data_IF_322022868943
#
_entry.id   IF_322022868943
#
_cell.length_a   1.000
_cell.length_b   1.000
_cell.length_c   1.000
_cell.angle_alpha   90.00
_cell.angle_beta   90.00
_cell.angle_gamma   90.00
#
_symmetry.space_group_name_H-M   'P 1'
#
loop_
_entity.id
_entity.type
_entity.pdbx_description
1 polymer ?
#
# COMPACT_ATOMS: atom_id res chain seq x y z
N UNK A 1 29.72 -19.71 21.81
CA UNK A 1 29.39 -19.26 20.39
C UNK A 1 29.13 -19.96 19.59
N UNK A 2 28.21 -20.65 18.80
CA UNK A 2 28.30 -21.44 18.15
C UNK A 2 28.52 -20.41 16.61
N UNK A 3 29.38 -20.55 15.37
CA UNK A 3 29.92 -19.83 14.38
C UNK A 3 28.54 -20.84 13.65
N UNK A 4 27.33 -20.43 13.16
CA UNK A 4 26.03 -20.43 12.49
C UNK A 4 27.08 -20.86 10.75
N UNK A 5 27.22 -22.05 10.29
CA UNK A 5 27.06 -22.38 9.16
C UNK A 5 26.78 -21.65 8.06
N UNK A 6 27.79 -21.12 7.72
CA UNK A 6 27.56 -19.97 6.19
C UNK A 6 27.47 -20.71 4.89
N UNK A 7 27.33 -21.48 5.03
CA UNK A 7 27.58 -22.71 3.71
C UNK A 7 26.47 -23.59 3.86
N UNK A 8 25.51 -23.59 4.02
CA UNK A 8 24.18 -24.38 3.43
C UNK A 8 23.87 -24.16 2.03
N UNK A 9 24.34 -24.53 1.12
CA UNK A 9 23.86 -24.44 -0.73
C UNK A 9 22.14 -25.21 -0.27
N UNK A 10 20.84 -24.20 -0.24
CA UNK A 10 20.15 -24.50 -0.07
C UNK A 10 19.78 -24.83 -1.44
N UNK A 11 18.82 -25.83 -1.66
CA UNK A 11 18.33 -26.21 -3.09
C UNK A 11 17.36 -25.00 -4.03
N UNK A 12 17.23 -25.03 -5.10
CA UNK A 12 16.09 -24.43 -5.86
C UNK A 12 14.82 -25.38 -6.15
N UNK A 13 14.01 -24.52 -5.58
CA UNK A 13 12.80 -25.23 -6.38
C UNK A 13 12.00 -24.49 -7.72
N UNK A 14 11.86 -25.97 -8.41
CA UNK A 14 11.10 -25.28 -9.62
C UNK A 14 10.12 -25.59 -9.98
N UNK A 15 9.46 -25.23 -10.42
CA UNK A 15 7.77 -25.82 -11.11
C UNK A 15 7.53 -25.10 -12.07
N UNK A 16 7.07 -26.36 -13.02
CA UNK A 16 6.57 -25.74 -14.29
C UNK A 16 5.07 -26.32 -14.67
N UNK A 17 4.39 -25.65 -15.24
CA UNK A 17 3.13 -26.50 -15.32
C UNK A 17 1.76 -26.25 -14.00
N UNK A 18 1.05 -27.31 -13.65
CA UNK A 18 0.22 -27.29 -12.45
C UNK A 18 0.89 -28.59 -11.24
N UNK A 19 1.33 -27.91 -10.66
CA UNK A 19 2.04 -28.66 -9.49
C UNK A 19 1.84 -28.49 -7.89
N UNK A 20 2.00 -29.39 -7.02
CA UNK A 20 1.86 -28.96 -5.64
C UNK A 20 4.04 -29.38 -5.16
N UNK A 21 3.78 -28.66 -3.78
CA UNK A 21 5.50 -28.84 -3.02
C UNK A 21 4.78 -28.53 -1.68
N UNK A 22 5.65 -29.01 -0.97
CA UNK A 22 5.94 -28.66 0.39
C UNK A 22 6.56 -27.23 0.44
N UNK A 23 6.36 -26.85 1.89
CA UNK A 23 7.48 -25.67 2.16
C UNK A 23 8.66 -25.82 2.78
N UNK A 24 9.30 -24.65 2.79
CA UNK A 24 11.04 -25.25 3.21
C UNK A 24 11.56 -24.22 2.60
N UNK A 25 13.14 -24.33 3.01
CA UNK A 25 14.57 -23.00 2.86
C UNK A 25 14.96 -23.20 1.40
N UNK A 26 15.00 -22.50 0.59
CA UNK A 26 15.61 -22.58 -0.76
C UNK A 26 16.30 -21.59 -1.08
N UNK A 27 17.62 -22.02 -2.05
CA UNK A 27 18.01 -20.66 -2.74
C UNK A 27 17.38 -19.71 -3.43
N UNK A 28 16.51 -20.67 -4.69
CA UNK A 28 15.59 -19.45 -5.22
C UNK A 28 14.22 -20.73 -5.69
N UNK A 29 12.78 -19.82 -5.56
CA UNK A 29 11.88 -20.30 -5.86
C UNK A 29 11.44 -19.67 -7.31
N UNK A 30 11.50 -20.77 -8.44
CA UNK A 30 10.66 -20.30 -10.18
C UNK A 30 9.78 -21.13 -10.18
N UNK A 31 8.42 -20.23 -10.67
CA UNK A 31 7.31 -20.71 -10.73
C UNK A 31 6.53 -20.66 -12.08
N UNK A 32 6.02 -21.31 -12.75
CA UNK A 32 5.73 -20.97 -14.10
C UNK A 32 4.40 -21.75 -14.26
N UNK A 33 3.63 -21.37 -14.44
CA UNK A 33 2.04 -22.06 -14.34
C UNK A 33 1.21 -22.09 -13.03
N UNK A 34 0.79 -23.21 -12.47
CA UNK A 34 0.19 -23.03 -10.96
C UNK A 34 0.79 -23.75 -10.00
N UNK A 35 1.15 -22.73 -8.33
CA UNK A 35 1.78 -24.12 -7.67
C UNK A 35 1.04 -23.58 -6.60
N UNK A 36 0.31 -25.22 -6.09
CA UNK A 36 0.06 -24.94 -4.57
C UNK A 36 1.15 -25.36 -3.65
N UNK A 37 1.88 -24.76 -2.77
CA UNK A 37 2.74 -24.98 -1.72
C UNK A 37 2.24 -24.87 -0.10
N UNK A 38 2.40 -26.10 0.34
CA UNK A 38 2.25 -26.70 1.76
C UNK A 38 3.32 -26.05 2.96
N UNK A 39 2.83 -25.00 3.51
CA UNK A 39 4.43 -24.68 4.51
C UNK A 39 4.65 -23.23 4.18
N UNK A 40 5.59 -23.17 5.10
CA UNK A 40 6.09 -21.91 4.77
C UNK A 40 7.25 -21.93 3.66
N UNK A 41 7.57 -20.59 3.00
CA UNK A 41 8.91 -20.71 2.50
C UNK A 41 9.76 -19.74 3.02
N UNK A 42 10.95 -20.28 2.99
CA UNK A 42 12.24 -19.20 2.91
C UNK A 42 13.41 -18.93 1.75
N UNK A 43 13.57 -18.07 1.19
CA UNK A 43 14.40 -18.10 0.15
C UNK A 43 15.10 -16.64 0.04
N UNK A 44 15.88 -16.64 -1.25
CA UNK A 44 16.94 -15.25 -1.17
C UNK A 44 15.91 -14.69 -2.74
N UNK A 45 15.20 -15.78 -3.59
CA UNK A 45 14.54 -14.88 -4.89
C UNK A 45 13.37 -15.76 -5.12
N UNK A 46 12.16 -15.42 -5.29
CA UNK A 46 10.86 -15.58 -5.31
C UNK A 46 10.77 -14.96 -6.70
N UNK A 47 10.43 -15.92 -7.63
CA UNK A 47 9.90 -15.87 -9.15
C UNK A 47 8.11 -16.62 -9.20
N UNK A 48 7.38 -15.90 -9.84
CA UNK A 48 6.26 -16.24 -10.48
C UNK A 48 5.74 -16.06 -11.39
N UNK A 49 5.40 -16.34 -12.54
CA UNK A 49 4.65 -16.10 -13.63
C UNK A 49 3.64 -17.03 -13.85
N UNK A 50 2.01 -17.08 -12.89
CA UNK A 50 0.97 -17.43 -13.09
C UNK A 50 0.53 -17.13 -11.74
N UNK A 51 -0.03 -18.71 -11.02
CA UNK A 51 -0.73 -18.22 -9.88
C UNK A 51 0.28 -19.27 -8.62
N UNK A 52 0.38 -18.96 -7.52
CA UNK A 52 1.09 -18.95 -6.45
C UNK A 52 0.50 -19.17 -5.25
N UNK A 53 -0.48 -20.00 -4.42
CA UNK A 53 -1.02 -20.08 -3.53
C UNK A 53 -0.36 -21.41 -2.45
N UNK A 54 0.09 -20.50 -1.51
CA UNK A 54 0.98 -20.56 -0.17
C UNK A 54 -0.21 -21.14 0.77
N UNK A 55 -0.03 -21.84 1.37
CA UNK A 55 -0.34 -22.54 3.01
C UNK A 55 0.29 -22.11 3.71
N UNK A 56 0.91 -21.13 4.15
CA UNK A 56 1.95 -20.61 5.29
C UNK A 56 2.39 -19.03 4.84
N UNK A 57 3.63 -18.58 5.68
CA UNK A 57 4.36 -17.11 5.63
C UNK A 57 5.27 -17.70 4.36
N UNK A 58 5.51 -16.37 3.42
CA UNK A 58 6.38 -16.03 2.74
C UNK A 58 7.73 -15.06 2.91
N UNK A 59 9.12 -15.70 2.55
CA UNK A 59 9.62 -14.57 3.53
C UNK A 59 11.12 -14.82 1.93
N UNK A 60 11.17 -13.65 1.22
CA UNK A 60 12.19 -13.67 0.22
C UNK A 60 12.61 -12.27 0.15
N UNK A 61 14.29 -12.43 0.04
CA UNK A 61 15.05 -11.38 -0.44
C UNK A 61 14.66 -10.28 -1.39
N UNK A 62 14.31 -11.42 -2.57
CA UNK A 62 13.69 -10.47 -3.93
C UNK A 62 12.69 -11.30 -4.39
N UNK A 63 11.32 -10.39 -4.17
CA UNK A 63 10.43 -11.61 -4.66
C UNK A 63 9.74 -10.27 -6.21
N UNK A 64 9.47 -11.30 -7.48
CA UNK A 64 9.34 -10.93 -8.56
C UNK A 64 7.46 -12.25 -9.03
N UNK A 65 7.16 -10.95 -9.33
CA UNK A 65 5.73 -12.14 -9.73
C UNK A 65 4.87 -10.87 -11.23
N UNK A 66 4.14 -11.88 -11.73
CA UNK A 66 3.21 -11.74 -13.21
C UNK A 66 2.14 -12.46 -13.25
N UNK A 67 1.72 -12.05 -12.14
CA UNK A 67 0.43 -13.02 -11.90
C UNK A 67 -0.79 -13.07 -10.61
N UNK A 68 -1.07 -13.89 -10.15
CA UNK A 68 -1.67 -14.18 -8.32
C UNK A 68 -0.65 -14.77 -7.64
N UNK A 69 -0.60 -13.99 -6.22
CA UNK A 69 0.27 -14.95 -5.57
C UNK A 69 -0.94 -14.62 -4.15
N UNK A 70 -1.40 -15.93 -3.53
CA UNK A 70 -2.51 -15.92 -2.53
C UNK A 70 -1.37 -16.70 -1.26
N UNK A 71 -0.85 -16.11 -0.20
CA UNK A 71 -0.53 -16.83 0.96
C UNK A 71 -1.70 -16.43 2.05
N UNK A 72 -1.59 -17.45 3.09
CA UNK A 72 -2.38 -17.67 4.32
C UNK A 72 -1.40 -17.02 5.11
N UNK A 73 -0.54 -17.05 5.54
CA UNK A 73 -0.08 -16.30 6.47
C UNK A 73 0.99 -15.07 5.89
N UNK A 74 2.05 -14.22 6.34
CA UNK A 74 2.80 -13.35 5.98
C UNK A 74 3.56 -13.21 5.05
N UNK A 75 3.44 -12.23 4.38
CA UNK A 75 4.53 -12.25 3.16
C UNK A 75 6.28 -11.12 3.82
N UNK A 76 7.15 -10.93 3.85
CA UNK A 76 8.66 -11.16 4.48
C UNK A 76 9.13 -10.42 3.48
N UNK A 77 9.46 -9.43 2.43
CA UNK A 77 10.53 -9.36 1.37
C UNK A 77 10.95 -7.93 1.44
N UNK A 78 12.47 -8.51 1.24
CA UNK A 78 13.26 -6.88 0.53
C UNK A 78 12.76 -5.87 -0.57
N UNK A 79 12.79 -6.96 -1.65
CA UNK A 79 12.58 -5.53 -2.74
C UNK A 79 11.26 -6.65 -3.55
N UNK A 80 10.18 -5.86 -3.29
CA UNK A 80 8.82 -6.17 -3.76
C UNK A 80 8.54 -6.47 -4.62
N UNK A 81 8.47 -6.96 -5.98
CA UNK A 81 7.77 -6.40 -7.47
C UNK A 81 6.65 -6.74 -7.72
N UNK A 82 5.43 -7.03 -8.02
CA UNK A 82 4.16 -7.52 -8.23
C UNK A 82 3.50 -6.88 -9.59
N UNK A 83 3.04 -7.76 -10.19
CA UNK A 83 1.70 -7.40 -11.64
C UNK A 83 0.94 -7.99 -11.60
N UNK A 84 -0.07 -7.76 -10.73
CA UNK A 84 -1.32 -9.08 -10.86
C UNK A 84 -1.96 -9.07 -9.51
N UNK A 85 -2.41 -9.89 -8.58
CA UNK A 85 -3.50 -10.05 -7.67
C UNK A 85 -2.39 -10.18 -6.36
N UNK A 86 -2.36 -9.79 -5.48
CA UNK A 86 -2.00 -10.00 -4.36
C UNK A 86 -2.94 -10.41 -3.32
N UNK A 87 -2.80 -11.06 -2.24
CA UNK A 87 -4.06 -11.69 -0.89
C UNK A 87 -2.99 -12.36 -0.07
N UNK A 88 -2.93 -11.39 1.07
CA UNK A 88 -2.03 -11.62 2.03
C UNK A 88 -2.87 -11.30 3.24
N UNK A 89 -3.19 -12.88 3.90
CA UNK A 89 -4.30 -13.48 5.01
C UNK A 89 -3.59 -12.67 6.30
N UNK A 90 -2.14 -12.27 6.45
CA UNK A 90 -1.20 -11.84 7.61
C UNK A 90 -0.83 -10.25 7.09
N UNK A 91 0.08 -10.06 7.50
CA UNK A 91 0.80 -8.65 7.64
C UNK A 91 2.20 -8.64 6.17
N UNK A 92 1.94 -7.45 5.44
CA UNK A 92 3.44 -7.42 4.80
C UNK A 92 4.19 -6.69 5.32
N UNK A 93 5.12 -6.97 5.13
CA UNK A 93 6.80 -6.39 5.94
C UNK A 93 7.75 -6.27 4.46
N UNK A 94 7.90 -5.18 4.34
CA UNK A 94 9.32 -5.01 2.72
C UNK A 94 10.50 -3.64 3.17
N UNK A 95 10.79 -3.72 2.76
CA UNK A 95 11.85 -2.58 2.55
C UNK A 95 11.56 -1.95 1.63
N UNK A 96 11.03 -2.54 0.75
CA UNK A 96 10.58 -1.70 -0.63
C UNK A 96 9.79 -2.59 -2.09
N UNK A 97 8.62 -1.76 -1.47
CA UNK A 97 7.55 -2.86 -2.52
C UNK A 97 6.77 -1.73 -4.01
N UNK A 98 6.89 -2.53 -5.27
CA UNK A 98 5.99 -1.88 -6.04
C UNK A 98 5.12 -2.58 -6.85
N UNK A 99 3.73 -2.47 -6.47
CA UNK A 99 2.53 -3.23 -6.20
C UNK A 99 1.85 -2.51 -7.47
N UNK A 100 1.20 -3.60 -8.63
CA UNK A 100 0.77 -3.08 -9.49
C UNK A 100 -0.41 -3.82 -9.70
N UNK A 101 -1.76 -3.82 -9.46
CA UNK A 101 -2.89 -4.52 -9.72
C UNK A 101 -3.75 -4.18 -8.54
N UNK A 102 -4.68 -5.32 -7.58
CA UNK A 102 -5.42 -5.27 -6.75
C UNK A 102 -4.52 -6.32 -5.83
N UNK A 103 -4.87 -5.59 -4.41
CA UNK A 103 -3.98 -5.95 -3.20
C UNK A 103 -4.36 -5.63 -2.46
N UNK A 104 -4.80 -7.22 -1.26
CA UNK A 104 -5.30 -7.39 -0.40
C UNK A 104 -4.77 -7.95 1.00
N UNK A 105 -4.35 -7.28 2.05
CA UNK A 105 -3.83 -7.54 3.00
C UNK A 105 -5.08 -7.30 4.26
N UNK A 106 -4.70 -8.63 5.15
CA UNK A 106 -6.07 -9.14 6.22
C UNK A 106 -5.63 -7.94 7.50
N UNK A 107 -4.32 -7.97 8.15
CA UNK A 107 -3.81 -7.40 8.77
C UNK A 107 -2.96 -6.10 8.27
N UNK A 108 -1.94 -5.66 8.92
CA UNK A 108 -1.25 -4.77 8.46
C UNK A 108 0.05 -4.46 7.36
N UNK A 109 0.57 -3.46 7.07
CA UNK A 109 2.10 -3.03 6.14
C UNK A 109 2.76 -2.83 6.78
N UNK A 110 4.53 -2.87 6.85
CA UNK A 110 4.84 -2.59 7.45
C UNK A 110 6.05 -2.31 6.97
N UNK A 111 7.16 -1.08 6.61
CA UNK A 111 8.35 -1.02 5.93
C UNK A 111 8.95 0.23 5.39
N UNK A 112 9.68 0.31 4.38
CA UNK A 112 10.33 1.88 4.13
C UNK A 112 9.84 2.53 2.79
N UNK A 113 9.82 1.81 1.85
CA UNK A 113 9.19 2.25 0.75
C UNK A 113 7.67 1.81 -0.29
N UNK A 114 7.01 1.98 0.01
CA UNK A 114 5.56 1.42 -0.68
C UNK A 114 5.09 1.89 -1.99
N UNK A 115 4.91 1.74 -3.28
CA UNK A 115 4.46 2.07 -4.20
C UNK A 115 2.95 1.41 -4.60
N UNK A 116 2.09 1.85 -4.99
CA UNK A 116 0.86 0.88 -5.19
C UNK A 116 0.36 1.59 -6.76
N UNK A 117 0.07 0.66 -7.37
CA UNK A 117 -0.69 1.63 -9.06
C UNK A 117 -1.84 0.33 -9.46
N UNK A 118 -3.14 0.53 -8.57
CA UNK A 118 -4.24 -0.07 -8.82
C UNK A 118 -5.21 0.58 -7.48
N UNK A 119 -5.93 -1.06 -6.96
CA UNK A 119 -6.48 -1.44 -6.00
C UNK A 119 -5.93 -1.69 -4.92
N UNK A 120 -5.93 -1.01 -3.61
CA UNK A 120 -5.31 -1.60 -2.10
C UNK A 120 -6.37 -1.84 -1.44
N UNK A 121 -6.48 -3.00 -0.33
CA UNK A 121 -7.31 -3.06 0.69
C UNK A 121 -6.67 -3.52 1.70
N UNK A 122 -6.46 -2.76 3.23
CA UNK A 122 -5.55 -2.88 4.37
C UNK A 122 -6.48 -2.73 5.12
N UNK A 123 -6.72 -4.31 6.15
CA UNK A 123 -8.11 -4.21 7.22
C UNK A 123 -6.89 -3.87 8.45
N UNK A 124 -5.85 -3.97 8.72
CA UNK A 124 -4.75 -3.20 9.32
C UNK A 124 -4.00 -1.56 9.35
N UNK A 125 -3.18 -1.70 10.37
CA UNK A 125 -2.53 -0.39 10.42
C UNK A 125 -1.51 -0.75 8.73
N UNK A 126 -1.07 0.68 8.15
CA UNK A 126 -0.30 0.85 7.31
C UNK A 126 1.08 1.89 8.07
N UNK A 127 2.38 1.64 8.15
CA UNK A 127 3.36 2.05 8.89
C UNK A 127 4.61 2.27 7.72
N UNK A 128 5.15 3.15 7.37
CA UNK A 128 6.42 3.12 6.29
C UNK A 128 6.46 4.44 6.08
N UNK A 129 7.62 4.61 5.85
CA UNK A 129 8.64 5.69 5.67
C UNK A 129 7.82 6.40 4.54
N UNK A 130 7.37 5.88 3.22
CA UNK A 130 7.06 6.45 2.00
C UNK A 130 5.70 6.04 1.57
N UNK A 131 5.10 6.26 1.25
CA UNK A 131 3.52 5.66 0.55
C UNK A 131 3.54 6.30 -0.33
N UNK A 132 3.14 5.84 -1.51
CA UNK A 132 2.84 6.43 -2.77
C UNK A 132 1.64 4.97 -3.28
N UNK A 133 0.78 5.86 -3.44
CA UNK A 133 -0.63 5.38 -4.46
C UNK A 133 -0.56 6.16 -5.76
N UNK A 134 -0.88 5.66 -6.60
CA UNK A 134 -1.82 5.59 -8.01
C UNK A 134 -3.30 4.94 -8.14
N UNK A 135 -4.26 5.15 -7.98
CA UNK A 135 -5.46 4.13 -8.04
C UNK A 135 -6.66 4.81 -6.84
N UNK A 136 -6.65 3.50 -5.62
CA UNK A 136 -7.70 3.65 -4.52
C UNK A 136 -7.52 2.77 -3.87
N UNK A 137 -7.44 3.75 -2.65
CA UNK A 137 -7.29 2.76 -1.35
C UNK A 137 -7.95 2.31 -0.28
N UNK A 138 -8.53 1.74 -0.05
CA UNK A 138 -9.16 1.17 1.66
C UNK A 138 -8.24 1.24 2.47
N UNK A 139 -7.66 1.35 3.91
CA UNK A 139 -7.27 1.42 4.62
C UNK A 139 -7.93 1.21 5.98
N UNK A 140 -8.37 0.37 6.90
CA UNK A 140 -9.16 0.40 7.48
C UNK A 140 -8.81 0.90 9.09
N UNK A 141 -7.55 0.92 9.31
CA UNK A 141 -6.68 1.47 10.81
C UNK A 141 -5.96 2.90 10.48
N UNK A 142 -4.76 3.07 10.57
CA UNK A 142 -3.92 4.34 10.40
C UNK A 142 -2.98 4.32 9.17
N UNK A 143 -2.80 4.98 8.42
CA UNK A 143 -1.85 5.23 7.44
C UNK A 143 -1.07 6.15 7.92
N UNK A 144 0.22 5.92 8.79
CA UNK A 144 1.51 6.24 8.98
C UNK A 144 2.28 6.58 8.43
N UNK A 145 2.88 7.80 7.62
CA UNK A 145 3.96 7.61 6.63
C UNK A 145 4.93 9.07 6.81
N UNK A 146 6.26 9.02 7.07
CA UNK A 146 6.91 10.53 6.97
C UNK A 146 6.49 10.85 5.63
N UNK A 147 5.73 10.58 4.39
CA UNK A 147 5.80 10.95 3.23
C UNK A 147 4.57 10.02 2.49
N UNK A 148 3.48 10.77 2.29
CA UNK A 148 2.21 10.15 1.80
C UNK A 148 1.68 11.21 0.16
N UNK A 149 2.05 10.41 -0.78
CA UNK A 149 1.53 10.73 -1.74
C UNK A 149 -0.02 9.99 -2.24
N UNK A 150 -1.12 10.59 -2.35
CA UNK A 150 -1.91 9.96 -2.89
C UNK A 150 -2.47 10.53 -4.68
N UNK A 151 -2.50 9.75 -5.66
CA UNK A 151 -2.78 10.18 -6.44
C UNK A 151 -4.55 9.33 -7.32
N UNK A 152 -5.41 10.07 -6.67
CA UNK A 152 -6.71 9.33 -6.77
C UNK A 152 -7.00 8.70 -7.83
N UNK A 153 -7.60 7.53 -7.91
CA UNK A 153 -8.44 7.01 -9.69
C UNK A 153 -9.95 6.72 -8.90
N UNK A 154 -10.35 6.58 -7.73
CA UNK A 154 -11.81 6.38 -7.25
C UNK A 154 -11.87 6.40 -6.14
N UNK A 155 -12.85 6.17 -5.37
CA UNK A 155 -13.36 6.11 -3.54
C UNK A 155 -12.00 5.35 -2.82
N UNK A 156 -11.53 6.77 -2.14
CA UNK A 156 -10.81 6.22 -1.19
C UNK A 156 -11.29 6.59 0.02
N UNK A 157 -10.76 5.38 1.26
CA UNK A 157 -10.55 5.65 2.57
C UNK A 157 -9.88 5.01 3.26
N UNK A 158 -9.63 6.08 4.51
CA UNK A 158 -8.23 5.67 5.38
C UNK A 158 -9.11 6.21 6.76
N UNK A 159 -8.71 5.42 8.26
CA UNK A 159 -9.54 6.22 8.93
C UNK A 159 -8.72 7.29 9.52
N UNK A 160 -7.52 7.04 9.59
CA UNK A 160 -6.15 8.16 10.06
C UNK A 160 -5.41 8.20 9.17
N UNK A 161 -4.65 9.40 8.78
CA UNK A 161 -3.33 9.70 7.88
C UNK A 161 -2.33 10.64 8.69
N UNK A 162 -1.41 10.02 8.91
CA UNK A 162 -0.55 10.94 9.75
C UNK A 162 0.77 10.82 8.85
N UNK A 163 1.07 11.93 9.12
CA UNK A 163 2.76 11.86 8.45
C UNK A 163 3.71 13.62 8.77
N UNK A 164 4.78 13.53 7.97
CA UNK A 164 5.37 14.60 7.70
C UNK A 164 5.08 15.53 6.35
N UNK A 165 5.09 14.77 5.20
CA UNK A 165 4.28 15.28 4.38
C UNK A 165 3.34 14.94 3.13
N UNK A 166 1.95 15.26 3.36
CA UNK A 166 0.78 14.65 3.23
C UNK A 166 0.30 15.53 2.10
N UNK A 167 0.66 14.70 0.43
CA UNK A 167 -0.39 15.01 -0.32
C UNK A 167 -1.58 14.38 -1.13
N UNK A 168 -1.96 14.93 -1.09
CA UNK A 168 -3.88 13.96 -2.25
C UNK A 168 -4.10 15.09 -2.92
N UNK A 169 -4.31 14.31 -3.72
CA UNK A 169 -4.83 14.66 -5.31
C UNK A 169 -5.33 13.92 -5.69
N UNK A 170 -6.72 14.10 -6.81
CA UNK A 170 -7.06 13.11 -8.11
C UNK A 170 -5.57 13.33 -9.35
N UNK A 171 -5.87 12.20 -9.65
CA UNK A 171 -5.35 11.46 -11.08
C UNK A 171 -5.50 12.57 -12.05
N UNK A 172 -4.48 12.99 -12.88
CA UNK A 172 -4.93 13.85 -13.90
C UNK A 172 -6.21 13.56 -15.15
N UNK A 173 -5.91 11.95 -15.34
CA UNK A 173 -6.45 11.63 -16.21
C UNK A 173 -8.16 11.27 -15.80
N UNK A 174 -8.53 11.56 -14.43
CA UNK A 174 -9.71 11.14 -14.23
C UNK A 174 -10.81 12.41 -15.00
N UNK A 175 -10.41 13.76 -15.30
CA UNK A 175 -11.45 14.33 -16.11
C UNK A 175 -11.55 13.82 -17.27
N UNK A 176 -10.94 12.78 -17.97
CA UNK A 176 -11.19 12.18 -19.29
C UNK A 176 -11.89 11.03 -18.88
N UNK A 177 -11.56 9.90 -17.94
CA UNK A 177 -12.76 8.83 -17.73
C UNK A 177 -13.20 9.06 -16.80
N UNK A 178 -14.15 10.41 -16.34
CA UNK A 178 -15.37 10.96 -16.29
C UNK A 178 -16.24 10.81 -17.36
N UNK A 179 -15.79 11.70 -18.13
CA UNK A 179 -16.34 11.63 -19.42
C UNK A 179 -16.99 10.80 -20.41
N UNK A 180 -16.02 8.91 -20.37
CA UNK A 180 -16.78 8.27 -20.55
C UNK A 180 -16.98 6.96 -19.79
N UNK A 181 -17.33 7.62 -18.52
CA UNK A 181 -17.96 6.23 -17.29
C UNK A 181 -18.63 7.39 -16.95
N UNK A 182 -19.69 7.25 -15.91
CA UNK A 182 -20.57 8.03 -14.91
C UNK A 182 -19.91 7.18 -13.68
N UNK A 183 -18.81 7.59 -13.84
CA UNK A 183 -18.82 7.18 -12.41
C UNK A 183 -18.31 8.58 -11.78
N UNK A 184 -18.21 8.55 -10.37
CA UNK A 184 -17.83 9.88 -9.74
C UNK A 184 -16.43 10.58 -9.29
N UNK A 185 -16.41 11.55 -9.48
CA UNK A 185 -15.15 12.29 -8.99
C UNK A 185 -14.46 11.15 -7.58
N UNK A 186 -12.85 10.94 -7.81
CA UNK A 186 -12.20 10.33 -7.15
C UNK A 186 -12.12 11.44 -5.78
N UNK A 187 -12.69 10.35 -4.56
CA UNK A 187 -12.75 11.29 -3.13
C UNK A 187 -11.70 10.28 -2.17
N UNK A 188 -11.31 11.29 -1.23
CA UNK A 188 -10.70 10.61 -0.33
C UNK A 188 -11.80 10.77 1.09
N UNK A 189 -11.87 9.99 1.59
CA UNK A 189 -12.79 10.02 3.63
C UNK A 189 -11.71 9.67 4.18
N UNK A 190 -11.76 10.47 5.39
CA UNK A 190 -10.98 10.39 6.04
C UNK A 190 -11.43 10.66 7.65
N UNK A 191 -11.15 10.36 8.76
CA UNK A 191 -11.27 10.94 10.48
C UNK A 191 -10.90 11.80 10.37
N UNK A 192 -9.49 11.47 10.33
CA UNK A 192 -8.42 12.89 11.27
C UNK A 192 -7.09 12.47 9.86
N UNK A 193 -6.48 14.03 9.82
CA UNK A 193 -5.42 13.67 8.63
C UNK A 193 -4.80 15.06 9.70
N UNK A 194 -3.42 14.50 9.89
CA UNK A 194 -2.27 15.48 11.05
C UNK A 194 -1.21 15.22 10.22
N UNK A 195 -0.14 16.36 10.10
CA UNK A 195 1.28 16.41 9.24
C UNK A 195 1.96 17.79 9.74
N UNK A 196 2.99 17.70 9.00
CA UNK A 196 3.48 19.17 9.15
C UNK A 196 3.29 19.95 8.08
N UNK A 197 3.50 19.50 6.54
CA UNK A 197 2.63 19.74 5.33
C UNK A 197 1.85 18.69 4.64
N UNK A 198 0.59 19.81 4.48
CA UNK A 198 -0.66 19.22 4.04
C UNK A 198 -0.79 19.73 2.96
N UNK A 199 -0.88 18.91 2.00
CA UNK A 199 -1.92 19.48 0.92
C UNK A 199 -3.12 18.72 0.16
N UNK A 200 -4.19 19.09 0.42
CA UNK A 200 -5.36 18.32 -0.43
C UNK A 200 -6.20 18.56 -0.78
N UNK A 201 -6.55 17.86 -1.83
CA UNK A 201 -7.93 18.14 -2.96
C UNK A 201 -8.83 16.96 -3.07
N UNK A 202 -9.78 17.43 -2.93
CA UNK A 202 -11.05 16.25 -3.15
C UNK A 202 -10.96 15.32 -1.72
N UNK A 203 -10.85 16.02 -1.21
CA UNK A 203 -11.20 15.29 0.59
C UNK A 203 -12.23 15.58 1.49
N UNK A 204 -13.07 14.51 1.87
CA UNK A 204 -13.91 14.63 2.86
C UNK A 204 -12.76 14.78 4.15
N UNK A 205 -12.86 15.09 5.33
CA UNK A 205 -11.92 14.88 6.51
C UNK A 205 -12.92 16.06 8.05
N UNK A 206 -13.07 14.95 9.01
CA UNK A 206 -13.41 15.65 10.30
C UNK A 206 -12.53 16.57 10.55
N UNK A 207 -11.28 16.58 10.84
CA UNK A 207 -10.48 17.31 11.35
C UNK A 207 -9.01 17.03 10.80
N UNK A 208 -8.39 18.05 10.26
CA UNK A 208 -7.55 18.38 9.53
C UNK A 208 -6.31 19.62 10.66
N UNK A 209 -5.35 18.66 11.08
CA UNK A 209 -3.95 19.08 11.91
C UNK A 209 -3.06 19.68 11.25
N UNK A 210 -2.46 20.83 11.17
CA UNK A 210 -0.87 21.07 10.42
C UNK A 210 -0.12 22.22 10.98
N UNK A 211 1.48 22.18 10.08
CA UNK A 211 1.88 23.37 10.31
C UNK A 211 1.69 24.23 9.31
N UNK A 212 1.78 23.87 8.09
CA UNK A 212 1.22 24.56 7.00
C UNK A 212 0.16 23.70 5.91
N UNK A 213 -0.89 24.02 6.06
CA UNK A 213 -2.00 23.39 5.37
C UNK A 213 -2.37 24.31 4.27
N UNK A 214 -2.80 23.78 3.45
CA UNK A 214 -3.53 23.75 1.58
C UNK A 214 -4.64 23.25 1.59
N UNK A 215 -5.82 23.64 1.55
CA UNK A 215 -7.12 23.18 1.53
C UNK A 215 -7.37 23.59 -0.42
N UNK A 216 -7.38 22.72 -1.52
CA UNK A 216 -7.44 22.54 -2.71
C UNK A 216 -8.88 22.33 -2.90
N UNK A 217 -9.01 22.16 -4.30
CA UNK A 217 -10.65 22.76 -4.69
C UNK A 217 -11.46 21.01 -4.24
N UNK A 218 -12.42 20.84 -4.30
CA UNK A 218 -13.58 19.86 -3.65
C UNK A 218 -13.12 19.17 -2.34
N UNK A 219 -12.90 20.09 -1.26
CA UNK A 219 -12.34 19.35 -0.28
C UNK A 219 -14.02 19.63 1.03
N UNK A 220 -14.46 18.79 1.65
CA UNK A 220 -15.07 19.30 3.08
C UNK A 220 -14.52 19.00 3.70
N UNK A 221 -14.42 19.77 4.85
CA UNK A 221 -13.94 19.70 6.28
C UNK A 221 -14.19 20.24 7.29
N UNK A 222 -14.27 19.56 9.10
CA UNK A 222 -14.96 19.59 9.61
C UNK A 222 -14.55 20.94 10.17
N UNK A 223 -13.36 20.61 10.54
CA UNK A 223 -12.30 21.72 11.41
C UNK A 223 -10.69 21.41 10.81
N UNK A 224 -10.03 22.60 9.99
CA UNK A 224 -8.98 23.10 10.31
C UNK A 224 -8.21 23.79 11.65
N UNK A 225 -6.83 22.72 12.08
CA UNK A 225 -6.35 23.50 13.15
C UNK A 225 -4.70 23.74 12.16
N UNK A 226 -4.10 25.03 12.14
CA UNK A 226 -2.67 25.15 11.82
C UNK A 226 -2.09 25.54 12.42
N UNK A 227 -0.46 25.84 12.54
CA UNK A 227 0.16 26.43 13.48
C UNK A 227 0.74 27.63 12.31
N UNK A 228 1.06 26.96 11.25
CA UNK A 228 2.16 28.52 10.76
C UNK A 228 1.11 28.89 9.34
N UNK A 229 1.05 28.22 8.20
CA UNK A 229 0.06 29.17 7.03
C UNK A 229 -1.21 28.34 6.63
N UNK A 230 -1.84 28.94 6.45
CA UNK A 230 -3.09 28.13 5.71
C UNK A 230 -3.65 28.70 4.48
N UNK A 231 -3.89 27.63 3.47
CA UNK A 231 -4.74 28.31 2.15
C UNK A 231 -5.89 27.73 2.15
N UNK A 232 -6.82 28.57 1.78
CA UNK A 232 -7.79 27.37 1.31
C UNK A 232 -8.16 28.16 -0.39
N UNK A 233 -9.01 27.05 -1.01
CA UNK A 233 -9.39 27.31 -2.27
C UNK A 233 -10.84 27.49 -2.24
N UNK A 234 -11.19 29.11 -3.06
CA UNK A 234 -12.46 28.94 -3.31
C UNK A 234 -14.02 27.81 -3.85
N UNK A 235 -13.62 26.78 -4.09
CA UNK A 235 -14.27 25.34 -4.11
C UNK A 235 -13.99 24.41 -3.37
N UNK A 236 -13.54 24.72 -2.23
CA UNK A 236 -13.70 24.13 -0.88
C UNK A 236 -14.37 24.27 0.31
N UNK A 237 -15.46 23.78 0.85
CA UNK A 237 -15.93 23.97 2.06
C UNK A 237 -15.25 23.21 3.52
N UNK A 238 -15.13 24.33 4.27
CA UNK A 238 -14.98 24.47 5.30
C UNK A 238 -15.37 24.67 6.74
N UNK A 239 -15.82 23.85 7.68
CA UNK A 239 -16.97 24.77 8.63
C UNK A 239 -16.18 25.03 9.83
N UNK A 240 -14.96 25.10 9.97
CA UNK A 240 -14.49 25.99 11.10
C UNK A 240 -12.62 25.97 9.98
N UNK A 241 -12.29 27.01 10.70
CA UNK A 241 -10.91 26.92 11.10
C UNK A 241 -9.79 27.85 11.77
N UNK A 242 -9.06 27.11 12.40
CA UNK A 242 -8.03 28.16 13.62
C UNK A 242 -6.86 27.94 13.39
N UNK A 243 -6.07 28.66 13.89
CA UNK A 243 -4.56 29.09 13.97
C UNK A 243 -4.30 28.63 15.22
N UNK A 244 -3.88 27.59 15.93
CA UNK A 244 -3.23 27.06 17.20
C UNK A 244 -1.76 26.96 17.87
N UNK A 245 -1.04 28.02 16.77
CA UNK A 245 0.34 28.05 17.31
C UNK A 245 1.00 29.76 17.74
#
# INVERSE_FOLDING_TARGET
>A
MADYDKNLKHSDLKIVGDSGSNGGVFNKVNIVGNAEINGDIDCQTFKCTGTAEIDGSLTSKIFKTTGDVITKGSLRGGEVNLTGNLNIRGSLTVTKAQLNGEIQIEEGIAGDEIGIYGNCTVKGDCQVEHFRLKGAAQVDGMLNAERVEMKLLGLSRAKEIVGGHIRIQPHSSWRWMSLLKNSGAPELKVEVIEGDVIWLEHTVADVVRGGDVTIGPGCRIGLVEYRGTFHQDKQSDIAESRNVG
#
